data_IF_727875156505
#
_entry.id   IF_727875156505
#
_cell.length_a   1.000
_cell.length_b   1.000
_cell.length_c   1.000
_cell.angle_alpha   90.00
_cell.angle_beta   90.00
_cell.angle_gamma   90.00
#
_symmetry.space_group_name_H-M   'P 1'
#
loop_
_entity.id
_entity.type
_entity.pdbx_description
1 polymer ?
#
# COMPACT_ATOMS: atom_id res chain seq x y z
N UNK A 1 64.39 32.30 12.84
CA UNK A 1 64.21 31.99 11.65
C UNK A 1 63.37 30.46 11.73
N UNK A 2 64.09 29.37 12.55
CA UNK A 2 63.58 28.26 12.26
C UNK A 2 62.21 28.05 13.24
N UNK A 3 61.77 28.11 14.15
CA UNK A 3 60.21 28.34 14.33
C UNK A 3 59.29 29.24 14.05
N UNK A 4 59.37 29.88 13.11
CA UNK A 4 58.42 30.53 12.31
C UNK A 4 57.76 29.49 11.31
N UNK A 5 59.65 29.14 10.47
CA UNK A 5 58.97 27.94 9.39
C UNK A 5 58.15 26.57 10.35
N UNK A 6 58.25 26.19 11.21
CA UNK A 6 57.85 24.96 12.00
C UNK A 6 56.15 25.31 12.61
N UNK A 7 55.87 26.85 12.75
CA UNK A 7 54.45 27.21 12.94
C UNK A 7 53.96 27.08 11.32
N UNK A 8 54.34 27.29 10.80
CA UNK A 8 53.18 27.69 9.36
C UNK A 8 53.30 26.33 8.98
N UNK A 9 54.46 25.16 8.85
CA UNK A 9 54.18 23.92 8.40
C UNK A 9 53.17 23.53 8.87
N UNK A 10 52.79 23.85 10.54
CA UNK A 10 51.55 23.01 11.80
C UNK A 10 50.68 23.55 11.35
N UNK A 11 50.24 25.20 10.34
CA UNK A 11 48.99 25.30 10.34
C UNK A 11 48.70 24.54 8.99
N UNK A 12 49.81 24.53 7.99
CA UNK A 12 49.42 24.08 6.93
C UNK A 12 48.93 22.47 6.81
N UNK A 13 49.79 21.73 8.04
CA UNK A 13 48.92 20.50 8.24
C UNK A 13 47.75 20.44 9.49
N UNK A 14 47.10 21.10 9.47
CA UNK A 14 46.16 21.58 10.00
C UNK A 14 44.89 21.88 9.29
N UNK A 15 45.69 22.76 8.17
CA UNK A 15 44.15 23.11 7.20
C UNK A 15 44.21 22.03 6.20
N UNK A 16 45.22 20.80 5.87
CA UNK A 16 44.95 19.55 4.98
C UNK A 16 43.82 19.04 5.84
N UNK A 17 44.35 18.63 7.53
CA UNK A 17 43.37 17.37 7.87
C UNK A 17 42.00 18.23 8.28
N UNK A 18 41.47 18.95 7.73
CA UNK A 18 39.68 19.72 8.00
C UNK A 18 39.32 19.53 6.49
N UNK A 19 40.14 19.43 5.55
CA UNK A 19 39.75 18.91 3.88
C UNK A 19 39.25 17.06 3.86
N UNK A 20 39.74 16.61 4.62
CA UNK A 20 40.25 15.21 4.72
C UNK A 20 38.81 14.44 5.54
N UNK A 21 37.80 15.68 5.97
CA UNK A 21 36.65 14.81 6.43
C UNK A 21 35.31 15.17 5.79
N UNK A 22 35.44 15.05 4.42
CA UNK A 22 34.34 14.83 3.38
C UNK A 22 34.43 13.71 3.13
N UNK A 23 34.66 12.65 3.97
CA UNK A 23 33.78 10.72 3.11
C UNK A 23 31.93 10.77 3.44
N UNK A 24 31.68 10.87 2.82
CA UNK A 24 30.24 11.02 3.19
C UNK A 24 30.11 9.48 4.01
N UNK A 25 29.12 9.52 5.11
CA UNK A 25 28.68 8.63 6.43
C UNK A 25 27.75 7.68 4.90
N UNK A 26 28.28 7.38 3.79
CA UNK A 26 27.31 6.10 3.03
C UNK A 26 26.90 5.58 3.80
N UNK A 27 25.81 4.48 3.92
CA UNK A 27 25.83 3.76 4.50
C UNK A 27 26.07 2.60 3.73
N UNK A 28 25.64 0.96 3.89
CA UNK A 28 25.98 0.15 3.24
C UNK A 28 25.94 0.49 1.59
N UNK A 29 26.74 -0.22 1.80
CA UNK A 29 27.17 -0.01 -0.45
C UNK A 29 26.20 -0.94 -1.04
N UNK A 30 25.17 0.03 -1.95
CA UNK A 30 24.30 -0.67 -2.65
C UNK A 30 25.35 -1.08 -3.94
N UNK A 31 24.80 -2.84 -3.89
CA UNK A 31 24.98 -3.48 -5.21
C UNK A 31 24.77 -2.26 -6.86
N UNK A 32 26.15 -2.53 -7.28
CA UNK A 32 25.75 -1.78 -8.84
C UNK A 32 25.40 -0.52 -8.65
N UNK A 33 26.15 0.68 -7.58
CA UNK A 33 25.74 1.98 -7.41
C UNK A 33 27.06 2.06 -7.12
N UNK A 34 27.86 3.65 -7.10
CA UNK A 34 29.19 4.17 -7.16
C UNK A 34 28.74 4.25 -5.11
N UNK A 35 29.72 4.59 -4.76
CA UNK A 35 29.51 5.15 -3.58
C UNK A 35 28.84 6.26 -3.03
N UNK A 36 28.59 7.41 -3.44
CA UNK A 36 28.06 8.42 -3.76
C UNK A 36 26.90 8.25 -3.85
N UNK A 37 26.69 7.62 -4.89
CA UNK A 37 25.13 7.56 -5.62
C UNK A 37 24.58 6.25 -4.65
N UNK A 38 25.10 5.54 -3.82
CA UNK A 38 24.37 4.59 -2.39
C UNK A 38 24.34 5.72 -1.59
N UNK A 39 24.96 6.66 -1.72
CA UNK A 39 24.49 7.66 -0.09
C UNK A 39 23.03 8.52 -0.44
N UNK A 40 23.47 8.91 -1.92
CA UNK A 40 22.33 9.43 -2.62
C UNK A 40 20.89 8.72 -1.98
N UNK A 41 21.28 7.15 -2.72
CA UNK A 41 19.75 6.49 -2.64
C UNK A 41 19.22 6.00 -1.19
N UNK A 42 20.21 5.82 -0.27
CA UNK A 42 19.72 5.73 0.95
C UNK A 42 19.11 6.95 1.68
N UNK A 43 19.73 8.04 1.22
CA UNK A 43 18.96 9.13 1.83
C UNK A 43 17.39 9.38 1.16
N UNK A 44 16.86 8.99 -0.09
CA UNK A 44 15.87 9.28 -0.79
C UNK A 44 14.93 8.15 -0.32
N UNK A 45 15.57 6.78 0.33
CA UNK A 45 14.81 5.83 1.07
C UNK A 45 14.42 6.37 2.29
N UNK A 46 15.11 6.75 2.71
CA UNK A 46 14.54 7.67 4.43
C UNK A 46 13.24 8.59 4.35
N UNK A 47 13.86 9.35 2.98
CA UNK A 47 12.79 10.38 2.67
C UNK A 47 11.48 9.88 2.99
N UNK A 48 11.46 9.12 1.70
CA UNK A 48 10.14 8.24 1.46
C UNK A 48 9.55 7.82 2.51
N UNK A 49 10.46 6.47 3.37
CA UNK A 49 10.04 6.28 4.31
C UNK A 49 9.70 6.71 5.80
N UNK A 50 10.04 7.93 5.97
CA UNK A 50 9.51 9.15 6.70
C UNK A 50 8.02 9.67 6.41
N UNK A 51 7.52 9.28 5.20
CA UNK A 51 6.07 9.91 4.58
C UNK A 51 5.21 8.77 5.06
N UNK A 52 5.44 7.66 4.93
CA UNK A 52 4.89 6.66 5.63
C UNK A 52 3.84 6.15 6.85
N UNK A 53 2.37 5.83 6.88
CA UNK A 53 1.95 5.86 7.92
C UNK A 53 1.05 4.38 8.14
N UNK A 54 1.53 3.68 9.06
CA UNK A 54 1.18 2.51 9.68
C UNK A 54 -0.81 2.80 9.68
N UNK A 55 -0.94 3.96 10.02
CA UNK A 55 -2.64 4.54 10.54
C UNK A 55 -3.48 4.61 8.97
N UNK A 56 -2.37 4.54 7.87
CA UNK A 56 -3.19 5.38 6.37
C UNK A 56 -3.63 3.44 6.01
N UNK A 57 -2.99 2.51 6.23
CA UNK A 57 -3.12 0.80 5.37
C UNK A 57 -4.38 0.59 6.46
N UNK A 58 -4.32 1.34 7.61
CA UNK A 58 -5.31 0.48 8.55
C UNK A 58 -7.00 1.29 8.39
N UNK A 59 -6.58 2.60 8.49
CA UNK A 59 -7.95 3.03 7.94
C UNK A 59 -8.23 3.14 6.57
N UNK A 60 -7.34 2.84 5.32
CA UNK A 60 -7.85 2.70 3.78
C UNK A 60 -8.75 0.90 3.65
N UNK A 61 -8.05 0.23 4.55
CA UNK A 61 -8.53 -1.20 4.86
C UNK A 61 -9.77 -1.24 5.68
N UNK A 62 -10.47 -0.50 6.16
CA UNK A 62 -11.68 -0.35 7.29
C UNK A 62 -12.21 0.42 5.98
N UNK A 63 -12.31 1.12 5.44
CA UNK A 63 -12.69 2.48 4.55
C UNK A 63 -13.26 1.18 3.44
N UNK A 64 -12.02 0.61 2.51
CA UNK A 64 -12.79 0.09 1.28
C UNK A 64 -13.19 -1.80 1.23
N UNK A 65 -13.08 -1.92 2.40
CA UNK A 65 -13.51 -3.32 3.27
C UNK A 65 -14.49 -3.36 3.60
N UNK A 66 -15.31 -2.05 4.37
CA UNK A 66 -16.37 -1.85 5.27
C UNK A 66 -17.83 -2.40 4.71
N UNK A 67 -17.85 -2.56 3.39
CA UNK A 67 -19.26 -3.75 2.36
C UNK A 67 -18.80 -4.03 1.38
N UNK A 68 -19.43 -5.11 1.10
CA UNK A 68 -19.41 -5.83 -0.42
C UNK A 68 -19.05 -5.19 -1.35
N UNK A 69 -18.40 -4.95 -1.88
CA UNK A 69 -17.84 -4.53 -3.03
C UNK A 69 -17.37 -5.03 -4.76
N UNK A 70 -18.29 -5.98 -4.57
CA UNK A 70 -18.53 -7.06 -6.34
C UNK A 70 -18.79 -5.93 -7.13
N UNK A 71 -18.58 -6.93 -8.45
CA UNK A 71 -18.53 -5.92 -10.10
C UNK A 71 -19.86 -5.41 -9.99
N UNK A 72 -20.21 -4.02 -10.36
CA UNK A 72 -21.52 -3.23 -10.86
C UNK A 72 -21.67 -2.73 -9.26
N UNK A 73 -22.11 -2.91 -8.39
CA UNK A 73 -22.06 -2.63 -6.80
C UNK A 73 -21.46 -1.58 -6.45
N UNK A 74 -22.69 -0.42 -6.00
CA UNK A 74 -22.79 0.77 -5.40
C UNK A 74 -21.43 1.18 -4.93
N UNK A 75 -21.23 0.29 -3.94
CA UNK A 75 -19.82 0.41 -2.65
C UNK A 75 -18.41 0.45 -3.60
N UNK A 76 -18.89 -0.71 -4.83
CA UNK A 76 -17.42 -0.91 -5.45
C UNK A 76 -17.16 0.62 -6.31
N UNK A 77 -18.57 1.59 -6.84
CA UNK A 77 -18.55 2.33 -7.39
C UNK A 77 -17.66 3.77 -6.29
N UNK A 78 -18.47 3.83 -5.41
CA UNK A 78 -17.67 4.74 -4.25
C UNK A 78 -16.31 4.18 -3.77
N UNK A 79 -15.91 3.19 -3.78
CA UNK A 79 -14.23 3.21 -3.62
C UNK A 79 -13.47 2.96 -4.81
N UNK A 80 -13.80 3.09 -6.14
CA UNK A 80 -13.31 3.60 -7.32
C UNK A 80 -13.27 5.29 -6.99
N UNK A 81 -14.38 5.85 -7.15
CA UNK A 81 -14.42 7.50 -6.84
C UNK A 81 -13.44 7.64 -5.79
N UNK A 82 -13.26 7.07 -4.25
CA UNK A 82 -12.54 7.55 -3.31
C UNK A 82 -10.53 7.12 -3.82
N UNK A 83 -10.59 6.26 -4.01
CA UNK A 83 -9.43 5.87 -4.93
C UNK A 83 -8.78 7.29 -5.42
N UNK A 84 -9.58 7.30 -7.06
CA UNK A 84 -9.22 7.87 -8.10
C UNK A 84 -9.16 9.87 -7.11
N UNK A 85 -9.96 9.99 -6.45
CA UNK A 85 -9.41 11.36 -5.33
C UNK A 85 -8.11 11.11 -4.52
N UNK A 86 -7.88 9.96 -4.07
CA UNK A 86 -6.71 9.77 -3.23
C UNK A 86 -5.27 10.53 -4.50
N UNK A 87 -5.31 9.11 -6.11
CA UNK A 87 -4.66 10.05 -6.63
C UNK A 87 -4.60 10.94 -7.08
N UNK A 88 -5.61 12.17 -7.14
CA UNK A 88 -5.72 13.42 -7.81
C UNK A 88 -5.29 13.93 -6.32
N UNK A 89 -5.20 14.12 -5.65
CA UNK A 89 -4.49 14.50 -3.80
C UNK A 89 -2.91 14.81 -4.13
N UNK A 90 -2.48 13.63 -4.43
CA UNK A 90 -1.24 13.18 -4.68
C UNK A 90 -0.31 14.27 -6.26
N UNK A 91 -1.36 14.65 -6.68
CA UNK A 91 -1.40 15.49 -8.16
C UNK A 91 -0.98 14.10 -9.18
N UNK A 92 -1.80 13.05 -9.21
CA UNK A 92 -1.11 12.31 -10.59
C UNK A 92 -2.65 12.73 -11.39
N UNK A 93 -2.47 12.95 -12.70
CA UNK A 93 -3.62 12.57 -13.79
C UNK A 93 -4.04 11.68 -13.67
N UNK A 94 -5.68 11.82 -13.47
CA UNK A 94 -6.62 10.47 -13.11
C UNK A 94 -7.89 10.89 -13.69
N UNK A 95 -8.14 9.46 -14.67
CA UNK A 95 -9.61 9.17 -14.91
C UNK A 95 -10.22 8.37 -14.54
N UNK A 96 -11.55 8.00 -14.39
CA UNK A 96 -11.82 6.51 -14.66
C UNK A 96 -12.60 6.26 -15.65
N UNK A 97 -12.01 5.23 -16.19
CA UNK A 97 -12.20 5.10 -17.32
C UNK A 97 -13.57 3.44 -17.10
N UNK A 98 -14.70 3.86 -18.12
CA UNK A 98 -15.59 2.60 -17.62
C UNK A 98 -15.83 1.88 -18.66
N UNK A 99 -16.38 0.72 -18.90
CA UNK A 99 -16.98 -0.29 -19.57
C UNK A 99 -17.90 -1.17 -19.32
N UNK A 100 -18.94 -1.20 -20.34
CA UNK A 100 -20.15 -2.06 -20.31
C UNK A 100 -19.83 -3.60 -20.26
N UNK A 101 -19.62 -4.34 -19.13
CA UNK A 101 -19.78 -5.90 -20.03
C UNK A 101 -20.69 -6.86 -19.00
N UNK A 102 -21.02 -8.11 -19.56
CA UNK A 102 -21.85 -8.48 -19.35
C UNK A 102 -21.51 -9.42 -18.09
N UNK A 103 -22.12 -9.66 -16.91
CA UNK A 103 -21.56 -10.09 -15.83
C UNK A 103 -23.27 -10.66 -15.13
N UNK A 104 -23.14 -12.22 -15.18
CA UNK A 104 -24.33 -12.69 -14.70
C UNK A 104 -24.18 -13.19 -13.27
N UNK A 105 -25.45 -12.79 -13.10
CA UNK A 105 -25.70 -13.00 -11.74
C UNK A 105 -26.97 -14.56 -11.46
N UNK A 106 -26.48 -14.95 -10.14
CA UNK A 106 -27.78 -16.35 -10.27
C UNK A 106 -29.21 -15.39 -10.08
N UNK A 107 -30.27 -16.05 -10.77
CA UNK A 107 -31.34 -15.83 -10.62
C UNK A 107 -31.98 -16.68 -9.20
N UNK A 108 -31.78 -17.94 -9.17
CA UNK A 108 -32.00 -19.13 -8.30
C UNK A 108 -30.62 -20.20 -8.33
N UNK A 109 -30.72 -20.35 -7.10
CA UNK A 109 -29.30 -21.43 -6.49
C UNK A 109 -30.65 -22.42 -5.26
N UNK A 110 -30.57 -23.64 -6.14
CA UNK A 110 -30.99 -25.02 -5.47
C UNK A 110 -30.15 -26.00 -5.61
N UNK A 111 -29.18 -26.34 -4.18
CA UNK A 111 -29.03 -27.81 -4.22
C UNK A 111 -29.41 -28.57 -3.05
N UNK A 112 -30.26 -30.04 -3.60
CA UNK A 112 -30.61 -30.72 -2.54
C UNK A 112 -30.20 -32.24 -2.98
N UNK A 113 -30.40 -33.36 -1.96
CA UNK A 113 -30.06 -34.16 -1.40
C UNK A 113 -31.50 -34.58 -2.15
N UNK A 114 -31.62 -35.91 -2.95
CA UNK A 114 -33.07 -35.97 -3.43
C UNK A 114 -33.34 -37.76 -2.68
N UNK A 115 -32.22 -38.41 -2.18
CA UNK A 115 -32.21 -39.56 -2.16
C UNK A 115 -30.73 -39.59 -1.37
N UNK A 116 -30.49 -40.95 -0.19
CA UNK A 116 -31.56 -41.62 0.32
C UNK A 116 -32.80 -40.75 1.15
N UNK A 117 -32.29 -39.56 1.98
CA UNK A 117 -33.24 -38.55 2.28
C UNK A 117 -33.01 -37.69 1.71
N UNK A 118 -34.27 -36.63 2.41
CA UNK A 118 -34.41 -35.57 1.34
C UNK A 118 -33.88 -34.18 2.10
N UNK A 119 -32.45 -33.62 2.01
CA UNK A 119 -31.84 -32.08 2.51
C UNK A 119 -32.12 -31.12 1.42
N UNK A 120 -32.15 -30.04 1.46
CA UNK A 120 -31.91 -28.88 1.22
C UNK A 120 -30.81 -28.04 1.65
N UNK A 121 -30.27 -28.00 1.16
CA UNK A 121 -29.10 -26.50 1.83
C UNK A 121 -28.96 -25.29 1.62
N UNK A 122 -29.07 -24.63 2.56
CA UNK A 122 -29.27 -22.90 2.91
C UNK A 122 -28.25 -22.17 1.91
N UNK A 123 -27.69 -22.28 1.17
CA UNK A 123 -26.52 -21.90 0.26
C UNK A 123 -26.36 -20.45 1.09
N UNK A 124 -26.35 -20.17 2.24
CA UNK A 124 -26.44 -18.83 2.63
C UNK A 124 -25.31 -18.87 4.11
N UNK A 125 -23.84 -18.06 4.04
CA UNK A 125 -23.24 -17.56 5.34
C UNK A 125 -24.43 -17.11 6.25
N UNK A 126 -23.95 -17.49 7.87
CA UNK A 126 -25.18 -16.95 9.01
C UNK A 126 -24.02 -15.54 9.19
N UNK A 127 -24.20 -14.75 9.66
CA UNK A 127 -24.03 -13.84 10.55
C UNK A 127 -22.69 -14.19 11.44
N UNK A 128 -21.24 -13.93 11.42
CA UNK A 128 -20.49 -13.97 12.77
C UNK A 128 -20.09 -12.76 13.80
N UNK A 129 -20.80 -13.98 14.71
CA UNK A 129 -20.85 -12.70 15.86
C UNK A 129 -19.12 -12.15 16.58
N UNK A 130 -18.80 -11.10 16.42
CA UNK A 130 -17.61 -9.74 16.22
C UNK A 130 -17.33 -9.54 14.29
N UNK A 131 -17.81 -9.84 13.94
CA UNK A 131 -17.50 -9.29 12.37
C UNK A 131 -18.63 -8.78 11.90
N UNK A 132 -18.47 -7.23 11.77
CA UNK A 132 -19.85 -6.46 11.54
C UNK A 132 -20.07 -6.22 10.24
N UNK A 133 -18.94 -6.97 9.73
CA UNK A 133 -19.57 -7.01 7.67
C UNK A 133 -20.34 -8.12 7.18
N UNK A 134 -20.37 -9.41 8.14
CA UNK A 134 -20.95 -11.12 7.93
C UNK A 134 -22.48 -10.65 7.92
N UNK A 135 -23.41 -9.85 8.35
CA UNK A 135 -24.69 -9.27 8.51
C UNK A 135 -24.94 -8.49 7.33
N UNK A 136 -24.35 -7.97 6.20
CA UNK A 136 -24.68 -7.32 5.22
C UNK A 136 -25.50 -8.15 4.02
N UNK A 137 -26.19 -9.09 4.17
CA UNK A 137 -26.74 -10.29 3.40
C UNK A 137 -26.99 -9.63 1.99
N UNK A 138 -28.20 -8.48 2.19
CA UNK A 138 -28.41 -7.64 1.09
C UNK A 138 -27.66 -6.91 0.08
N UNK A 139 -26.48 -6.86 0.52
CA UNK A 139 -25.87 -6.20 -0.60
C UNK A 139 -24.16 -7.65 -1.12
N UNK A 140 -24.75 -8.28 -0.44
CA UNK A 140 -23.72 -9.75 -0.97
C UNK A 140 -24.22 -10.23 -2.15
N UNK A 141 -22.88 -11.08 -3.12
CA UNK A 141 -23.59 -11.81 -4.29
C UNK A 141 -24.29 -12.97 -3.57
N UNK A 142 -25.35 -13.46 -4.12
CA UNK A 142 -25.43 -15.14 -3.72
C UNK A 142 -24.17 -15.75 -4.18
N UNK A 143 -24.11 -17.14 -3.01
CA UNK A 143 -22.68 -17.53 -2.80
C UNK A 143 -22.73 -18.58 -4.13
N UNK A 144 -21.88 -18.77 -3.85
CA UNK A 144 -21.88 -19.97 -5.60
C UNK A 144 -21.65 -21.57 -5.29
N UNK A 145 -20.64 -21.77 -3.95
CA UNK A 145 -20.32 -22.91 -3.24
C UNK A 145 -20.73 -22.66 -1.68
N UNK A 146 -21.81 -23.26 -0.90
CA UNK A 146 -21.76 -22.96 0.41
C UNK A 146 -23.06 -24.02 1.18
#
# INVERSE_FOLDING_TARGET
MIKTTLRVLTVFLLSFAVFAQSAPSGGKPIMGYSAQRSGDQISREGQFDSGLKAENLRDWMKRLSARPHHLGSPYNKENAEFIASLFRSWGYETTLEEFEVLFPTPNTRLVEMTAPEKFTLRLQEPEVPGDSTSGQQSEQLPTYNA
#
